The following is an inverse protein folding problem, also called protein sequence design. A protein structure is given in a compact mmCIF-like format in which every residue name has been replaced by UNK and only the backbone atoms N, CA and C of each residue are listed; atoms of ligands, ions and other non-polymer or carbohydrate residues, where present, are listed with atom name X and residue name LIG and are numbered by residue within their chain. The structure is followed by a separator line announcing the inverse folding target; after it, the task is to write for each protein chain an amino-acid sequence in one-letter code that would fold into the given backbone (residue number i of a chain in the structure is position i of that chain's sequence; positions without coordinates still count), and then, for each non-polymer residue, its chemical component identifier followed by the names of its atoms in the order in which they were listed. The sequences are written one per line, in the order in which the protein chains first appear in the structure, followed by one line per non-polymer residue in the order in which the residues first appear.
data_IF_720940252235
#
_entry.id   IF_720940252235
#
_cell.length_a   1.000
_cell.length_b   1.000
_cell.length_c   1.000
_cell.angle_alpha   90.00
_cell.angle_beta   90.00
_cell.angle_gamma   90.00
#
_symmetry.space_group_name_H-M   'P 1'
#
loop_
_entity.id
_entity.type
_entity.pdbx_description
1 polymer ?
#
# COMPACT_ATOMS: atom_id res chain seq x y z
N UNK A 1 -19.97 -10.30 15.63
CA UNK A 1 -21.20 -10.81 14.42
C UNK A 1 -21.61 -9.94 13.28
N UNK A 2 -21.96 -8.53 13.58
CA UNK A 2 -22.55 -7.83 12.81
C UNK A 2 -21.15 -7.40 11.70
N UNK A 3 -20.09 -6.98 11.88
CA UNK A 3 -18.73 -6.88 11.72
C UNK A 3 -18.34 -8.17 10.62
N UNK A 4 -18.58 -9.20 11.36
CA UNK A 4 -18.30 -10.33 10.65
C UNK A 4 -18.81 -10.53 9.62
N UNK A 5 -20.09 -10.09 9.81
CA UNK A 5 -21.06 -10.60 7.99
C UNK A 5 -20.75 -9.26 7.33
N UNK A 6 -20.71 -8.39 7.99
CA UNK A 6 -19.81 -7.31 6.65
C UNK A 6 -18.55 -7.31 6.17
N UNK A 7 -17.96 -8.12 7.05
CA UNK A 7 -16.21 -8.44 6.52
C UNK A 7 -16.24 -9.28 5.40
N UNK A 8 -17.35 -10.35 5.80
CA UNK A 8 -17.67 -11.47 4.86
C UNK A 8 -18.33 -10.90 3.31
N UNK A 9 -19.17 -9.66 3.30
CA UNK A 9 -19.48 -9.24 1.84
C UNK A 9 -19.17 -8.60 1.29
N UNK A 10 -17.95 -7.84 2.19
CA UNK A 10 -16.68 -7.17 1.45
C UNK A 10 -15.53 -8.72 0.79
N UNK A 11 -15.10 -9.39 1.16
CA UNK A 11 -14.73 -10.63 0.63
C UNK A 11 -15.24 -11.19 -0.14
N UNK A 12 -16.87 -11.31 -0.52
CA UNK A 12 -17.44 -12.00 -1.80
C UNK A 12 -17.49 -10.79 -2.52
N UNK A 13 -16.87 -10.05 -2.85
CA UNK A 13 -17.14 -8.81 -3.99
C UNK A 13 -16.16 -8.92 -4.69
N UNK A 14 -15.88 -9.82 -5.87
CA UNK A 14 -14.77 -9.91 -6.36
C UNK A 14 -14.23 -8.81 -7.35
N UNK A 15 -13.18 -8.47 -7.63
CA UNK A 15 -12.99 -7.56 -8.90
C UNK A 15 -13.65 -8.24 -10.02
N UNK A 16 -14.02 -6.95 -10.79
CA UNK A 16 -14.21 -7.12 -12.40
C UNK A 16 -12.87 -8.00 -13.27
N UNK A 17 -13.13 -9.12 -13.80
CA UNK A 17 -12.18 -9.58 -14.74
C UNK A 17 -11.64 -8.86 -15.83
N UNK A 18 -10.62 -9.46 -15.39
CA UNK A 18 -9.25 -8.39 -16.13
C UNK A 18 -9.46 -9.30 -17.63
N UNK A 19 -8.72 -8.44 -18.62
CA UNK A 19 -8.55 -9.33 -20.22
C UNK A 19 -6.97 -8.92 -20.16
N UNK A 20 -6.59 -9.79 -21.32
CA UNK A 20 -5.78 -10.56 -21.53
C UNK A 20 -4.79 -11.04 -20.71
N UNK A 21 -3.13 -10.83 -20.86
CA UNK A 21 -2.40 -11.26 -20.26
C UNK A 21 -2.74 -11.60 -18.41
N UNK A 22 -3.32 -10.84 -18.08
CA UNK A 22 -3.44 -10.92 -16.53
C UNK A 22 -5.06 -11.80 -15.97
N UNK A 23 -5.72 -12.22 -17.53
CA UNK A 23 -6.85 -12.39 -16.95
C UNK A 23 -7.04 -13.80 -16.01
N UNK A 24 -6.01 -14.52 -16.43
CA UNK A 24 -6.01 -16.18 -15.89
C UNK A 24 -5.11 -15.49 -14.22
N UNK A 25 -5.55 -14.31 -13.68
CA UNK A 25 -4.21 -13.99 -12.58
C UNK A 25 -5.55 -13.40 -11.63
N UNK A 26 -6.70 -12.97 -12.49
CA UNK A 26 -7.56 -11.60 -11.92
C UNK A 26 -9.32 -12.81 -11.30
N UNK A 27 -8.95 -13.96 -11.45
CA UNK A 27 -10.75 -14.71 -10.77
C UNK A 27 -10.34 -14.78 -9.25
N UNK A 28 -9.46 -14.51 -8.74
CA UNK A 28 -9.39 -14.74 -6.77
C UNK A 28 -9.02 -13.61 -6.47
N UNK A 29 -8.98 -12.51 -6.87
CA UNK A 29 -9.00 -11.00 -6.27
C UNK A 29 -10.04 -10.37 -6.07
N UNK A 30 -10.63 -10.11 -4.71
CA UNK A 30 -11.66 -8.39 -4.78
C UNK A 30 -11.17 -7.30 -4.95
N UNK A 31 -11.98 -6.35 -4.45
CA UNK A 31 -11.30 -5.23 -5.14
C UNK A 31 -10.15 -4.11 -4.29
N UNK A 32 -9.73 -5.11 -4.08
CA UNK A 32 -8.87 -4.11 -2.92
C UNK A 32 -9.40 -3.25 -1.81
N UNK A 33 -10.30 -3.27 -1.03
CA UNK A 33 -11.33 -2.38 -0.42
C UNK A 33 -10.22 -2.81 0.96
N UNK A 34 -9.93 -1.21 1.55
CA UNK A 34 -8.80 -1.33 2.54
C UNK A 34 -9.73 -0.85 3.84
N UNK A 35 -9.05 -0.95 5.39
CA UNK A 35 -9.83 -0.65 6.21
C UNK A 35 -8.84 -0.18 6.82
N UNK A 36 -8.57 1.43 7.27
CA UNK A 36 -7.84 2.14 8.00
C UNK A 36 -8.48 2.54 9.29
N UNK A 37 -7.53 2.00 10.57
CA UNK A 37 -7.84 2.37 11.76
C UNK A 37 -6.68 2.70 12.52
N UNK A 38 -6.70 3.60 13.87
CA UNK A 38 -5.79 4.57 14.51
C UNK A 38 -5.56 5.43 13.74
N UNK A 39 -4.18 5.99 13.92
CA UNK A 39 -3.53 7.14 13.22
C UNK A 39 -3.97 8.53 13.90
N UNK A 40 -4.38 9.50 13.17
CA UNK A 40 -5.26 10.98 13.72
C UNK A 40 -6.40 11.50 13.63
N UNK A 41 -7.11 12.13 14.05
CA UNK A 41 -8.29 12.90 14.42
C UNK A 41 -7.78 13.96 13.00
N UNK A 42 -9.01 14.56 12.86
CA UNK A 42 -8.38 15.86 11.94
C UNK A 42 -7.78 16.88 12.73
N UNK A 43 -8.27 17.29 13.80
CA UNK A 43 -7.45 18.01 14.89
C UNK A 43 -6.08 17.68 15.49
N UNK A 44 -5.57 16.17 14.99
CA UNK A 44 -4.37 15.65 15.39
C UNK A 44 -4.44 15.46 17.20
N UNK A 45 -5.20 14.99 17.08
CA UNK A 45 -5.67 13.90 18.67
C UNK A 45 -5.57 12.55 17.98
N UNK A 46 -5.93 11.16 19.25
CA UNK A 46 -5.34 10.14 18.72
C UNK A 46 -6.77 9.61 18.07
N UNK A 47 -6.70 8.99 17.09
CA UNK A 47 -7.96 8.33 16.58
C UNK A 47 -8.04 7.36 17.35
N UNK A 48 -7.58 6.58 17.51
CA UNK A 48 -8.20 5.08 18.43
C UNK A 48 -8.96 5.04 19.34
N UNK A 49 -10.38 4.26 18.63
CA UNK A 49 -11.84 4.26 19.61
C UNK A 49 -11.73 3.33 19.88
N UNK A 50 -12.53 2.51 20.65
CA UNK A 50 -13.70 0.87 20.45
C UNK A 50 -13.60 0.09 19.09
N UNK A 51 -14.07 1.20 18.18
CA UNK A 51 -13.78 0.21 17.23
C UNK A 51 -13.22 -0.16 16.37
N UNK A 52 -12.11 0.48 16.70
CA UNK A 52 -10.31 0.08 16.12
C UNK A 52 -9.96 -1.36 16.59
N UNK A 53 -10.20 -1.84 18.20
CA UNK A 53 -9.70 -3.09 18.83
C UNK A 53 -10.90 -3.88 18.53
N UNK A 54 -12.60 -3.75 17.76
CA UNK A 54 -13.05 -4.54 17.46
C UNK A 54 -13.14 -5.13 15.78
N UNK A 55 -12.77 -3.92 15.09
CA UNK A 55 -11.66 -4.27 14.12
C UNK A 55 -10.56 -5.18 13.56
N UNK A 56 -9.49 -4.89 14.91
CA UNK A 56 -8.57 -6.18 15.12
C UNK A 56 -9.51 -7.56 15.69
N UNK A 57 -10.10 -7.80 16.36
CA UNK A 57 -10.50 -8.85 16.39
C UNK A 57 -11.08 -9.62 15.35
N UNK A 58 -12.06 -8.77 14.92
CA UNK A 58 -12.49 -9.92 13.41
C UNK A 58 -11.93 -9.91 12.31
N UNK A 59 -10.47 -9.35 12.04
CA UNK A 59 -9.37 -9.63 11.68
C UNK A 59 -8.80 -11.04 12.13
N UNK A 60 -8.55 -11.19 13.43
CA UNK A 60 -8.21 -12.10 14.23
C UNK A 60 -9.02 -13.64 13.83
N UNK A 61 -10.06 -13.22 14.13
CA UNK A 61 -11.38 -14.30 14.36
C UNK A 61 -11.80 -14.81 12.63
N UNK A 62 -12.03 -14.15 11.70
CA UNK A 62 -12.17 -14.55 10.21
C UNK A 62 -10.89 -14.94 9.16
N UNK A 63 -9.82 -14.42 9.39
CA UNK A 63 -8.35 -14.88 8.60
C UNK A 63 -8.90 -14.70 7.17
N UNK A 64 -9.59 -13.99 6.86
CA UNK A 64 -9.70 -13.73 5.10
C UNK A 64 -9.12 -12.76 4.80
N UNK A 65 -8.62 -13.03 3.54
CA UNK A 65 -7.70 -11.49 2.79
C UNK A 65 -7.78 -10.58 2.58
N UNK A 66 -9.56 -10.24 2.21
CA UNK A 66 -10.19 -9.07 1.95
C UNK A 66 -11.36 -8.51 2.96
N UNK A 67 -11.66 -7.60 3.27
CA UNK A 67 -11.04 -6.58 2.96
C UNK A 67 -9.61 -6.19 3.52
N UNK A 68 -8.83 -5.92 3.03
CA UNK A 68 -7.40 -4.90 3.48
C UNK A 68 -7.56 -4.38 5.15
N UNK A 69 -6.83 -4.76 6.28
CA UNK A 69 -6.84 -4.05 7.29
C UNK A 69 -5.37 -3.34 7.44
N UNK A 70 -5.63 -1.79 7.21
CA UNK A 70 -4.35 -0.55 7.66
C UNK A 70 -3.95 -0.31 8.99
N UNK A 71 -3.52 -0.77 9.86
CA UNK A 71 -3.11 -0.20 11.52
C UNK A 71 -2.42 0.93 10.68
N UNK A 72 -2.71 2.69 11.26
CA UNK A 72 -1.91 3.38 11.24
C UNK A 72 -1.65 3.68 12.73
N UNK A 73 -0.33 3.84 12.78
CA UNK A 73 0.36 4.40 14.13
C UNK A 73 0.63 5.77 13.95
N UNK A 74 0.54 6.57 15.26
CA UNK A 74 1.31 7.70 15.44
C UNK A 74 1.77 7.61 16.65
N UNK A 75 2.60 8.49 17.24
CA UNK A 75 2.76 8.79 18.52
C UNK A 75 1.99 9.36 19.80
N UNK A 76 0.60 9.30 18.96
CA UNK A 76 -0.26 9.57 19.90
C UNK A 76 -0.83 8.37 20.29
N UNK A 77 -1.24 7.32 19.66
CA UNK A 77 -1.62 6.82 19.69
C UNK A 77 -1.81 5.51 20.82
N UNK A 78 -2.16 4.97 21.63
CA UNK A 78 -1.63 4.35 23.20
C UNK A 78 -1.26 2.91 22.70
N UNK A 79 -0.24 2.83 23.98
CA UNK A 79 0.49 1.71 23.14
C UNK A 79 -0.07 0.09 23.30
N UNK A 80 -1.26 0.53 23.85
CA UNK A 80 -2.22 -0.90 24.01
C UNK A 80 -2.89 -1.19 22.18
N UNK A 81 -3.36 -0.20 22.12
CA UNK A 81 -3.41 -0.44 20.74
C UNK A 81 -2.64 -1.05 19.48
N UNK A 82 -0.95 -0.59 20.03
CA UNK A 82 0.32 -0.97 18.78
C UNK A 82 0.17 -2.18 19.43
N UNK A 83 0.38 -2.69 20.66
CA UNK A 83 0.54 -4.01 21.02
C UNK A 83 -0.87 -5.50 20.54
N UNK A 84 -1.79 -4.93 20.50
CA UNK A 84 -3.10 -5.31 19.99
C UNK A 84 -2.93 -5.88 18.59
N UNK A 85 -3.05 -4.81 17.60
CA UNK A 85 -2.21 -4.88 16.22
C UNK A 85 -0.84 -5.87 16.24
N UNK A 86 0.11 -5.84 16.93
CA UNK A 86 1.15 -6.69 16.72
C UNK A 86 0.97 -8.29 17.21
N UNK A 87 -0.20 -8.25 18.20
CA UNK A 87 -0.68 -9.55 18.51
C UNK A 87 -1.48 -10.71 17.54
N UNK A 88 -2.13 -9.73 16.64
CA UNK A 88 -2.89 -9.87 15.65
C UNK A 88 -1.86 -10.74 14.31
N UNK A 89 -0.82 -9.48 14.18
CA UNK A 89 0.19 -9.91 13.05
C UNK A 89 1.04 -11.13 13.59
N UNK A 90 1.53 -11.29 14.61
CA UNK A 90 1.94 -12.63 15.15
C UNK A 90 1.42 -13.84 14.86
N UNK A 91 -0.06 -14.31 14.01
CA UNK A 91 -0.59 -14.87 14.23
C UNK A 91 -0.31 -15.08 12.49
N UNK A 92 0.19 -14.61 11.72
CA UNK A 92 0.62 -14.64 10.31
C UNK A 92 0.02 -14.41 9.22
N UNK A 93 -1.03 -14.29 9.26
CA UNK A 93 -1.71 -14.30 8.43
C UNK A 93 -1.70 -12.81 6.90
N UNK A 94 -0.43 -12.36 7.98
CA UNK A 94 -0.30 -11.24 6.71
C UNK A 94 -0.79 -9.54 7.19
N UNK A 95 -1.79 -9.70 7.78
CA UNK A 95 -2.76 -8.62 8.66
C UNK A 95 -2.73 -8.12 9.91
N UNK A 96 -3.13 -7.25 10.29
CA UNK A 96 -3.16 -6.16 9.65
C UNK A 96 -1.58 -5.00 9.26
N UNK A 97 -1.70 -4.75 8.01
CA UNK A 97 -0.32 -3.86 7.31
C UNK A 97 -0.24 -2.81 8.37
N UNK A 98 1.27 -2.17 9.00
CA UNK A 98 1.27 -1.05 9.85
C UNK A 98 1.89 -0.13 9.40
N UNK A 99 1.28 1.12 9.21
CA UNK A 99 1.74 2.78 8.60
C UNK A 99 2.43 3.38 9.22
N UNK A 100 3.01 4.31 9.72
CA UNK A 100 3.60 5.76 10.13
C UNK A 100 2.28 6.86 9.97
N UNK A 101 1.44 6.55 10.76
CA UNK A 101 0.79 7.73 10.28
C UNK A 101 1.45 9.38 10.30
N UNK A 102 2.34 9.73 10.93
CA UNK A 102 3.23 10.90 11.53
C UNK A 102 4.24 10.99 10.05
N UNK A 103 4.39 10.09 9.23
CA UNK A 103 5.06 9.78 8.40
C UNK A 103 4.04 10.18 7.05
N UNK A 104 2.98 9.90 7.06
CA UNK A 104 2.15 10.07 5.75
C UNK A 104 1.57 11.29 5.63
N UNK A 105 0.90 12.00 6.78
CA UNK A 105 1.06 13.29 7.08
C UNK A 105 2.20 13.77 6.77
N UNK A 106 3.21 13.98 7.18
CA UNK A 106 3.78 14.70 6.95
C UNK A 106 4.66 14.87 5.10
N UNK A 107 4.51 13.54 4.44
CA UNK A 107 4.61 13.47 3.23
C UNK A 107 2.96 14.31 2.22
N UNK A 108 2.07 13.63 2.76
CA UNK A 108 1.19 14.71 2.07
C UNK A 108 0.89 15.62 2.23
N UNK A 109 1.67 16.68 3.37
CA UNK A 109 1.33 17.78 3.79
C UNK A 109 2.43 18.54 2.79
N UNK A 110 3.90 17.57 2.60
CA UNK A 110 4.56 18.45 1.60
C UNK A 110 4.64 18.32 0.13
N UNK A 111 3.50 17.15 -0.15
CA UNK A 111 2.54 17.43 -1.48
C UNK A 111 1.53 18.28 -1.53
N UNK A 112 1.29 19.41 -0.49
CA UNK A 112 0.97 20.31 -0.68
C UNK A 112 -0.96 20.27 0.03
N UNK A 113 -1.35 18.74 0.42
CA UNK A 113 -2.41 18.56 1.00
C UNK A 113 -2.48 19.30 2.41
N UNK A 114 -3.74 19.97 3.21
CA UNK A 114 -3.92 20.76 4.01
C UNK A 114 -3.21 19.70 5.01
N UNK A 115 -3.22 20.03 5.79
CA UNK A 115 -2.29 19.65 7.64
C UNK A 115 -3.72 18.01 8.01
N UNK A 116 -4.91 18.89 7.75
CA UNK A 116 -6.00 18.27 8.18
C UNK A 116 -6.38 17.18 7.32
N UNK A 117 -6.33 17.42 5.90
CA UNK A 117 -6.83 16.25 5.14
C UNK A 117 -6.01 15.30 4.87
N UNK A 118 -4.03 15.78 5.32
CA UNK A 118 -3.67 15.29 5.47
C UNK A 118 -3.98 14.08 6.82
N UNK A 119 -4.26 14.14 7.69
CA UNK A 119 -4.32 13.42 8.76
C UNK A 119 -5.24 12.34 8.68
N UNK A 120 -6.69 12.89 7.94
CA UNK A 120 -7.84 12.17 7.53
C UNK A 120 -7.19 11.08 6.24
N UNK A 121 -6.16 10.95 5.95
CA UNK A 121 -5.62 10.23 4.90
C UNK A 121 -5.33 8.63 5.81
N UNK A 122 -4.68 8.13 4.77
CA UNK A 122 -4.53 6.82 4.73
C UNK A 122 -3.73 6.11 3.76
N UNK A 123 -3.82 4.98 3.89
CA UNK A 123 -3.06 4.12 2.80
C UNK A 123 -4.01 2.74 2.25
N UNK A 124 -4.39 3.34 0.72
CA UNK A 124 -4.86 2.06 0.16
C UNK A 124 -4.29 1.39 -0.85
N UNK A 125 -4.50 0.18 -1.53
CA UNK A 125 -4.48 -0.99 -2.20
C UNK A 125 -3.00 -1.44 -1.27
N UNK A 126 -1.85 -1.23 -1.83
CA UNK A 126 -0.52 -1.91 -1.33
C UNK A 126 0.30 -0.56 -0.18
N UNK A 127 0.58 0.33 -0.47
CA UNK A 127 1.07 1.39 0.12
C UNK A 127 0.62 2.67 -0.29
N UNK A 128 -0.06 3.25 -1.13
CA UNK A 128 -0.52 3.65 -1.65
C UNK A 128 -1.28 5.02 -0.61
N UNK A 129 -0.23 6.23 -0.32
CA UNK A 129 -1.07 7.18 0.86
C UNK A 129 -1.38 8.11 -0.07
N UNK A 130 -2.73 9.03 0.63
CA UNK A 130 -3.54 9.48 0.03
C UNK A 130 -4.71 10.01 0.92
N UNK A 131 -4.97 11.15 0.52
CA UNK A 131 -5.92 12.18 1.25
C UNK A 131 -7.61 11.58 1.30
N UNK A 132 -8.01 10.80 1.78
CA UNK A 132 -9.63 10.40 1.53
C UNK A 132 -10.17 11.14 1.10
N UNK A 133 -11.26 10.86 0.21
CA UNK A 133 -12.13 11.49 -0.66
C UNK A 133 -11.69 13.10 -1.38
N UNK A 134 -10.44 13.30 -1.42
CA UNK A 134 -9.50 14.06 -1.72
C UNK A 134 -9.06 14.04 -3.16
N UNK A 135 -8.88 12.90 -3.39
CA UNK A 135 -7.72 12.44 -4.29
C UNK A 135 -7.98 10.78 -5.26
N UNK A 136 -7.87 11.38 -6.20
CA UNK A 136 -7.95 9.65 -6.80
C UNK A 136 -6.80 8.20 -6.84
N UNK A 137 -6.56 7.39 -6.20
CA UNK A 137 -5.55 6.91 -6.60
C UNK A 137 -5.56 5.81 -7.65
N UNK A 138 -4.38 6.25 -8.56
CA UNK A 138 -4.38 5.81 -10.02
C UNK A 138 -3.27 5.45 -10.17
N UNK A 139 -3.04 4.03 -10.85
CA UNK A 139 -1.66 3.73 -11.14
C UNK A 139 -1.54 3.95 -12.42
N UNK A 140 -0.32 4.58 -12.62
CA UNK A 140 0.37 5.44 -13.69
C UNK A 140 0.73 4.33 -14.50
N UNK A 141 1.57 3.22 -14.02
CA UNK A 141 2.30 2.30 -14.76
C UNK A 141 2.94 1.26 -13.87
N UNK A 142 3.89 0.78 -14.61
CA UNK A 142 5.05 0.01 -13.73
C UNK A 142 6.52 0.18 -14.26
N UNK A 143 7.72 0.64 -13.68
CA UNK A 143 8.75 0.44 -13.95
C UNK A 143 9.38 -0.59 -13.23
N UNK A 144 10.34 -1.63 -14.31
CA UNK A 144 11.05 -2.86 -14.64
C UNK A 144 12.59 -2.31 -14.11
N UNK A 145 12.84 -1.82 -13.07
CA UNK A 145 14.22 -1.43 -12.80
C UNK A 145 15.18 -2.11 -13.12
N UNK A 146 15.12 -3.05 -13.02
CA UNK A 146 16.36 -4.39 -13.54
C UNK A 146 16.05 -4.58 -15.02
N UNK A 147 14.86 -4.17 -15.89
CA UNK A 147 15.23 -3.88 -17.01
C UNK A 147 15.72 -2.30 -17.66
N UNK A 148 15.66 -1.77 -16.73
CA UNK A 148 16.49 0.06 -17.12
C UNK A 148 17.52 -0.43 -16.39
N UNK A 149 18.18 -1.09 -15.33
CA UNK A 149 19.95 -1.37 -15.20
C UNK A 149 20.33 -2.32 -16.72
N UNK A 150 19.63 -3.32 -16.63
CA UNK A 150 20.16 -4.01 -17.91
C UNK A 150 20.32 -3.11 -18.98
N UNK A 151 19.18 -2.47 -19.22
CA UNK A 151 19.52 -1.70 -20.58
C UNK A 151 20.76 -0.71 -20.18
N UNK A 152 21.00 -0.22 -19.59
CA UNK A 152 21.92 0.71 -19.20
C UNK A 152 23.31 0.31 -19.42
N UNK A 153 23.16 -1.17 -18.71
CA UNK A 153 24.53 -1.97 -19.08
C UNK A 153 24.91 -2.58 -20.18
N UNK A 154 24.03 -2.27 -20.89
CA UNK A 154 24.06 -3.01 -22.50
C UNK A 154 24.06 -1.87 -23.78
N UNK A 155 24.02 -0.76 -23.14
CA UNK A 155 23.98 0.78 -24.35
C UNK A 155 22.46 0.90 -25.10
N UNK A 156 21.62 0.27 -24.26
CA UNK A 156 20.28 0.56 -24.54
C UNK A 156 19.68 -0.32 -25.28
N UNK A 157 20.45 -1.46 -25.27
CA UNK A 157 19.94 -2.48 -26.21
C UNK A 157 19.42 -3.59 -25.27
N UNK A 158 18.28 -4.49 -25.64
CA UNK A 158 17.69 -5.61 -24.96
C UNK A 158 18.46 -6.64 -25.17
N UNK A 159 18.83 -7.50 -24.85
CA UNK A 159 19.70 -8.70 -25.07
C UNK A 159 18.86 -9.58 -25.59
N UNK A 160 17.90 -9.94 -24.75
CA UNK A 160 16.82 -10.78 -25.23
C UNK A 160 15.88 -10.85 -26.94
N UNK A 161 16.05 -9.53 -27.05
CA UNK A 161 15.28 -9.33 -28.36
C UNK A 161 16.74 -8.57 -29.49
N UNK A 162 17.53 -8.04 -29.30
CA UNK A 162 18.55 -7.62 -29.72
C UNK A 162 17.96 -6.46 -30.24
N UNK A 163 17.18 -5.80 -29.98
CA UNK A 163 16.83 -4.13 -30.31
C UNK A 163 16.38 -3.01 -29.43
N UNK A 164 17.54 -1.85 -29.53
CA UNK A 164 17.32 -0.75 -29.16
C UNK A 164 16.17 -0.51 -28.77
N UNK A 165 15.93 -0.34 -27.62
CA UNK A 165 14.88 -0.36 -26.51
C UNK A 165 15.06 1.25 -25.80
N UNK A 166 16.01 1.29 -25.40
CA UNK A 166 16.95 2.34 -25.04
C UNK A 166 17.41 3.54 -24.98
N UNK A 167 17.84 4.10 -24.33
CA UNK A 167 19.11 5.26 -24.88
C UNK A 167 20.30 4.48 -25.07
N UNK A 168 21.29 5.55 -25.89
CA UNK A 168 22.80 4.67 -25.56
C UNK A 168 23.07 5.40 -24.56
N UNK A 169 24.04 4.54 -23.81
CA UNK A 169 24.77 4.94 -22.26
C UNK A 169 25.81 4.96 -22.20
N UNK A 170 26.30 4.30 -23.63
CA UNK A 170 28.19 3.79 -23.82
C UNK A 170 28.49 2.50 -23.67
N UNK A 171 29.61 2.60 -23.55
CA UNK A 171 30.10 1.04 -22.95
C UNK A 171 30.17 1.01 -21.42
N UNK A 172 29.55 -0.07 -21.07
CA UNK A 172 29.54 -0.08 -19.03
C UNK A 172 30.87 -0.02 -18.77
N UNK A 173 31.90 -0.58 -19.43
CA UNK A 173 33.25 -0.45 -18.70
C UNK A 173 34.08 0.49 -18.60
N UNK A 174 33.62 1.92 -19.39
CA UNK A 174 34.29 3.27 -19.00
C UNK A 174 33.53 3.33 -17.60
N UNK A 175 32.60 3.10 -17.29
CA UNK A 175 31.88 3.62 -15.57
C UNK A 175 32.45 3.41 -14.23
N UNK A 176 33.00 4.49 -13.57
CA UNK A 176 34.42 4.30 -12.83
C UNK A 176 33.02 4.47 -11.30
N UNK A 177 31.98 5.52 -11.39
CA UNK A 177 31.48 5.43 -10.58
C UNK A 177 29.62 4.88 -10.31
N UNK A 178 28.82 5.29 -9.25
CA UNK A 178 27.44 4.55 -9.54
C UNK A 178 26.83 5.91 -10.27
N UNK A 179 27.28 7.12 -10.59
CA UNK A 179 26.80 8.52 -11.26
C UNK A 179 27.05 8.39 -12.70
N UNK A 180 28.11 7.47 -12.74
CA UNK A 180 28.19 7.32 -14.80
C UNK A 180 27.23 6.42 -15.37
N UNK A 181 26.32 5.22 -14.09
CA UNK A 181 25.33 4.90 -14.47
C UNK A 181 23.70 5.36 -14.64
#
# INVERSE_FOLDING_TARGET
ELLECWWVKFNNHPAPPKVGVTAAESGTYTDFANINIGGLTRDGDDAVCDMSYLLLEVVDDMHILQPSNNVQVSARNPDRFVREAARVIRQGYGFPSVFNADAVVKELTRQGKSVEDAREGGCSGCVEAGAFGKEAYILTGYFNLAKLLELALNDGLDPRTEKRIGPSTGDPRGFETYDDL
#
